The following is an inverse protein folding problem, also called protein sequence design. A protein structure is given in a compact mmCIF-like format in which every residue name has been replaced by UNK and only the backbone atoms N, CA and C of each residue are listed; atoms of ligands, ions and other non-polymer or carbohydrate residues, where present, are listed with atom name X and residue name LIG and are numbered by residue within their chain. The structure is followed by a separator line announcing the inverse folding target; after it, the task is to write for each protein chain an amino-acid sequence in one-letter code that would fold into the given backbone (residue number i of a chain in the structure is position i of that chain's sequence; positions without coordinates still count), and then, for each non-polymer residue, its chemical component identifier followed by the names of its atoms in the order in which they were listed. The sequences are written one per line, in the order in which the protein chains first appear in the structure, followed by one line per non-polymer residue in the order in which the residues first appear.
data_IF_400177588885
#
_entry.id   IF_400177588885
#
_cell.length_a   1.000
_cell.length_b   1.000
_cell.length_c   1.000
_cell.angle_alpha   90.00
_cell.angle_beta   90.00
_cell.angle_gamma   90.00
#
_symmetry.space_group_name_H-M   'P 1'
#
loop_
_entity.id
_entity.type
_entity.pdbx_description
1 polymer ?
#
# COMPACT_ATOMS: atom_id res chain seq x y z
N UNK A 1 -22.43 26.79 -6.66
CA UNK A 1 -21.99 25.75 -7.89
C UNK A 1 -20.70 26.01 -8.22
N UNK A 2 -19.81 25.45 -7.91
CA UNK A 2 -18.58 24.85 -8.26
C UNK A 2 -17.05 24.86 -7.82
N UNK A 3 -17.28 23.48 -6.78
CA UNK A 3 -16.24 22.96 -6.34
C UNK A 3 -16.14 22.11 -6.76
N UNK A 4 -14.79 21.22 -7.79
CA UNK A 4 -14.51 20.34 -8.09
C UNK A 4 -14.21 19.39 -6.90
N UNK A 5 -15.17 18.01 -6.64
CA UNK A 5 -14.67 17.18 -5.67
C UNK A 5 -13.44 16.41 -5.75
N UNK A 6 -12.75 16.86 -6.48
CA UNK A 6 -11.38 16.31 -6.33
C UNK A 6 -10.18 17.31 -6.27
N UNK A 7 -10.64 18.97 -5.69
CA UNK A 7 -9.86 19.12 -4.66
C UNK A 7 -9.15 18.35 -3.82
N UNK A 8 -8.04 17.60 -3.99
CA UNK A 8 -7.41 17.48 -2.79
C UNK A 8 -6.81 18.57 -1.75
N UNK A 9 -7.93 19.30 -0.77
CA UNK A 9 -7.98 19.30 0.33
C UNK A 9 -6.54 19.15 1.09
N UNK A 10 -5.37 19.44 1.87
CA UNK A 10 -4.54 19.51 2.63
C UNK A 10 -4.79 18.26 3.70
N UNK A 11 -4.17 17.27 3.22
CA UNK A 11 -5.17 16.09 4.43
C UNK A 11 -4.33 16.21 5.39
N UNK A 12 -4.99 16.74 6.47
CA UNK A 12 -4.74 16.75 7.77
C UNK A 12 -4.28 14.76 8.45
N UNK A 13 -3.07 14.78 7.21
CA UNK A 13 -2.64 12.89 7.55
C UNK A 13 -2.09 12.79 9.22
N UNK A 14 -2.06 13.65 9.97
CA UNK A 14 -1.73 13.53 11.40
C UNK A 14 -2.80 13.19 12.18
N UNK A 15 -4.38 13.30 11.74
CA UNK A 15 -5.34 12.96 12.78
C UNK A 15 -6.10 12.15 11.50
N UNK A 16 -5.89 11.60 10.37
CA UNK A 16 -7.05 11.22 9.63
C UNK A 16 -6.22 9.83 8.30
N UNK A 17 -5.05 9.46 8.46
CA UNK A 17 -3.73 8.33 7.63
C UNK A 17 -4.50 7.16 8.16
N UNK A 18 -4.89 6.36 9.53
CA UNK A 18 -5.57 5.28 9.77
C UNK A 18 -6.67 5.12 9.45
N UNK A 19 -7.69 6.45 8.64
CA UNK A 19 -8.86 6.30 7.91
C UNK A 19 -8.88 5.37 6.98
N UNK A 20 -7.65 4.94 6.06
CA UNK A 20 -7.48 4.35 5.34
C UNK A 20 -7.35 2.53 5.31
N UNK A 21 -7.09 2.78 6.52
CA UNK A 21 -7.01 1.12 6.75
C UNK A 21 -8.20 0.74 6.17
N UNK A 22 -8.31 -0.17 5.48
CA UNK A 22 -9.42 -1.15 4.55
C UNK A 22 -10.02 -1.70 5.68
N UNK A 23 -9.06 -2.82 7.32
CA UNK A 23 -9.66 -3.42 7.60
C UNK A 23 -8.83 -4.11 7.98
N UNK A 24 -9.32 -5.46 9.25
CA UNK A 24 -8.20 -5.95 10.09
C UNK A 24 -8.54 -7.91 10.02
N UNK A 25 -7.42 -8.35 9.79
CA UNK A 25 -7.52 -9.85 9.86
C UNK A 25 -6.95 -10.08 11.36
N UNK A 26 -8.15 -11.07 11.76
CA UNK A 26 -7.25 -11.75 13.13
C UNK A 26 -6.64 -12.81 13.27
N UNK A 27 -5.44 -13.44 12.88
CA UNK A 27 -4.24 -14.33 12.94
C UNK A 27 -5.09 -15.46 14.08
N UNK A 28 -5.21 -16.52 13.66
CA UNK A 28 -5.90 -17.55 14.32
C UNK A 28 -5.05 -18.94 13.76
N UNK A 29 -5.08 -19.75 15.07
CA UNK A 29 -5.42 -19.59 16.57
C UNK A 29 -5.09 -19.35 17.49
N UNK A 30 -5.29 -18.62 18.96
CA UNK A 30 -4.12 -17.05 19.42
C UNK A 30 -3.51 -18.64 20.16
N UNK A 31 -3.53 -19.65 20.28
CA UNK A 31 -2.97 -20.40 21.56
C UNK A 31 -1.93 -20.88 20.59
N UNK A 32 -1.81 -20.37 19.37
CA UNK A 32 -0.53 -20.79 18.40
C UNK A 32 0.52 -19.55 18.34
N UNK A 33 -0.59 -18.28 17.98
CA UNK A 33 0.28 -17.17 17.21
C UNK A 33 0.06 -16.28 18.20
N UNK A 34 -0.63 -16.29 19.55
CA UNK A 34 -0.88 -14.73 20.18
C UNK A 34 -2.11 -14.34 19.55
N UNK A 35 -2.46 -13.19 20.55
CA UNK A 35 -3.18 -11.89 20.01
C UNK A 35 -2.87 -11.13 18.94
N UNK A 36 -2.54 -11.45 17.72
CA UNK A 36 -2.34 -10.74 16.66
C UNK A 36 -3.34 -10.02 15.79
N UNK A 37 -3.55 -8.94 15.68
CA UNK A 37 -4.03 -7.93 14.34
C UNK A 37 -3.71 -7.54 13.63
N UNK A 38 -3.57 -8.09 12.05
CA UNK A 38 -3.01 -7.34 11.03
C UNK A 38 -3.66 -6.76 10.02
N UNK A 39 -3.39 -5.50 9.53
CA UNK A 39 -4.40 -4.19 9.12
C UNK A 39 -3.90 -4.03 7.18
N UNK A 40 -4.47 -3.61 6.68
CA UNK A 40 -4.17 -3.26 5.22
C UNK A 40 -4.06 -1.67 5.18
N UNK A 41 -3.05 -1.05 5.11
CA UNK A 41 -3.31 0.71 4.89
C UNK A 41 -2.72 0.88 3.11
N UNK A 42 -3.58 1.35 2.85
CA UNK A 42 -3.24 2.15 1.10
C UNK A 42 -3.56 3.37 0.96
N UNK A 43 -2.57 3.80 -0.31
CA UNK A 43 -2.55 5.70 -0.76
C UNK A 43 -1.45 6.15 -0.27
N UNK A 44 -0.91 7.03 -0.52
CA UNK A 44 -0.18 8.07 0.30
C UNK A 44 -0.46 8.30 2.16
N UNK A 45 -1.46 8.00 2.38
CA UNK A 45 -1.73 7.55 3.94
C UNK A 45 -0.65 6.13 4.47
N UNK A 46 -0.15 5.40 3.38
CA UNK A 46 0.55 4.37 3.61
C UNK A 46 2.00 5.37 4.04
N UNK A 47 2.39 5.84 2.63
CA UNK A 47 3.70 6.47 2.71
C UNK A 47 4.02 7.46 3.91
N UNK A 48 3.03 8.53 4.09
CA UNK A 48 2.93 9.34 5.72
C UNK A 48 3.01 8.13 6.56
N UNK A 49 2.10 7.04 7.12
CA UNK A 49 2.55 6.41 7.82
C UNK A 49 3.71 5.94 8.48
N UNK A 50 4.50 5.36 7.05
CA UNK A 50 6.02 5.14 7.29
C UNK A 50 7.34 6.07 7.67
N UNK A 51 6.31 7.08 8.01
CA UNK A 51 7.15 8.25 8.35
C UNK A 51 7.45 8.14 9.83
N UNK A 52 6.30 7.56 10.73
CA UNK A 52 6.44 7.98 11.82
C UNK A 52 6.86 6.64 12.41
N UNK A 53 6.63 7.13 14.04
CA UNK A 53 7.31 6.21 14.90
C UNK A 53 6.46 4.83 15.16
N UNK A 54 7.20 3.90 15.25
CA UNK A 54 6.28 2.94 16.25
C UNK A 54 5.28 3.13 17.50
N UNK A 55 5.85 4.19 18.07
CA UNK A 55 5.03 4.59 19.51
C UNK A 55 3.78 5.57 19.02
N UNK A 56 4.03 6.51 17.79
CA UNK A 56 2.99 6.98 17.42
C UNK A 56 2.04 5.96 16.34
N UNK A 57 2.35 5.15 15.77
CA UNK A 57 1.58 4.31 15.50
C UNK A 57 0.86 4.01 16.33
N UNK A 58 1.57 3.05 17.62
CA UNK A 58 0.49 2.01 18.72
C UNK A 58 -0.11 3.31 19.41
N UNK A 59 0.35 4.38 19.88
CA UNK A 59 -0.78 5.40 20.45
C UNK A 59 -2.24 5.87 19.50
N UNK A 60 -1.72 5.67 18.30
CA UNK A 60 -3.35 6.25 17.60
C UNK A 60 -3.57 4.75 17.42
N UNK A 61 -3.49 3.87 16.96
CA UNK A 61 -4.18 2.30 17.22
C UNK A 61 -4.97 2.33 18.89
N UNK A 62 -4.12 2.47 19.56
CA UNK A 62 -4.67 2.62 21.59
C UNK A 62 -5.96 3.38 21.24
N UNK A 63 -5.77 4.34 21.03
CA UNK A 63 -6.93 5.96 20.94
C UNK A 63 -8.37 5.09 19.60
N UNK A 64 -7.75 4.64 18.49
CA UNK A 64 -8.55 3.98 17.95
C UNK A 64 -9.44 3.10 18.09
N UNK A 65 -8.60 2.02 18.89
CA UNK A 65 -9.18 1.31 19.31
C UNK A 65 -10.04 0.83 20.67
N UNK A 66 -9.68 1.76 21.70
CA UNK A 66 -10.73 2.74 22.73
C UNK A 66 -11.69 3.11 22.19
N UNK A 67 -12.42 4.21 21.29
CA UNK A 67 -13.19 4.64 21.05
C UNK A 67 -14.05 3.97 20.16
N UNK A 68 -13.50 2.93 19.58
CA UNK A 68 -14.45 2.06 18.51
C UNK A 68 -15.12 0.87 19.44
N UNK A 69 -14.39 0.32 20.64
CA UNK A 69 -14.86 -0.68 21.08
C UNK A 69 -15.62 -0.30 22.36
N UNK A 70 -15.33 1.32 22.93
CA UNK A 70 -16.36 2.24 24.22
C UNK A 70 -15.45 1.38 25.24
N UNK A 71 -14.64 0.72 24.98
CA UNK A 71 -13.37 0.13 26.08
C UNK A 71 -12.70 0.79 26.77
N UNK A 72 -12.44 2.14 27.18
CA UNK A 72 -11.31 3.35 27.30
C UNK A 72 -9.75 2.52 28.67
N UNK A 73 -10.12 1.14 28.71
CA UNK A 73 -9.69 0.03 29.71
C UNK A 73 -8.80 -0.65 28.79
N UNK A 74 -8.78 -0.68 27.07
CA UNK A 74 -8.50 -1.51 26.44
C UNK A 74 -6.72 -1.81 26.72
N UNK A 75 -5.67 -2.43 26.73
CA UNK A 75 -4.43 -2.19 26.99
C UNK A 75 -3.74 -2.20 25.69
N UNK A 76 -3.16 -0.95 25.52
CA UNK A 76 -2.17 -1.03 24.33
C UNK A 76 -1.59 -2.12 23.88
N UNK A 77 -1.27 -2.58 22.31
CA UNK A 77 -0.64 -3.81 21.75
C UNK A 77 0.63 -3.20 22.16
N UNK A 78 1.12 -4.28 22.48
CA UNK A 78 2.33 -4.83 23.11
C UNK A 78 3.60 -4.38 22.04
N UNK A 79 3.55 -4.93 21.09
CA UNK A 79 4.17 -4.54 19.19
C UNK A 79 4.17 -3.72 18.65
N UNK A 80 4.17 -3.65 17.04
CA UNK A 80 4.00 -3.68 15.87
C UNK A 80 4.74 -4.20 14.80
N UNK A 81 4.77 -5.17 14.29
CA UNK A 81 5.33 -5.14 12.88
C UNK A 81 4.67 -4.45 11.83
N UNK A 82 5.57 -3.81 10.55
CA UNK A 82 4.70 -3.34 9.67
C UNK A 82 5.66 -3.11 8.58
N UNK A 83 5.09 -3.06 7.39
CA UNK A 83 6.37 -3.21 6.18
C UNK A 83 6.32 -1.54 5.87
N UNK A 84 7.48 -1.17 5.17
CA UNK A 84 7.89 0.33 4.61
C UNK A 84 8.48 -0.20 2.81
N UNK A 85 7.23 -0.24 2.30
CA UNK A 85 7.40 -1.00 0.84
C UNK A 85 7.52 0.45 -0.10
N UNK A 86 6.75 1.29 0.20
CA UNK A 86 7.21 2.53 -0.63
C UNK A 86 8.73 3.13 -0.60
N UNK A 87 9.14 3.46 0.93
CA UNK A 87 10.34 3.87 1.05
C UNK A 87 11.96 2.66 0.96
N UNK A 88 11.49 1.17 1.02
CA UNK A 88 12.52 0.69 0.63
C UNK A 88 13.15 -0.03 -0.41
N UNK A 89 14.44 0.38 -0.59
CA UNK A 89 15.07 1.14 -1.80
C UNK A 89 14.81 -0.23 -3.36
N UNK A 90 14.87 -1.36 -3.02
CA UNK A 90 14.72 -2.44 -4.02
C UNK A 90 12.94 -3.01 -4.52
N UNK A 91 11.91 -2.07 -3.55
CA UNK A 91 10.82 -2.54 -3.96
C UNK A 91 9.88 -0.98 -4.32
N UNK A 92 10.13 -0.04 -3.59
CA UNK A 92 10.00 1.27 -4.15
C UNK A 92 8.27 1.19 -4.27
N UNK A 93 7.51 0.19 -3.62
CA UNK A 93 5.82 0.12 -3.76
C UNK A 93 6.03 -1.50 -3.79
N UNK A 94 4.52 -1.42 -3.48
CA UNK A 94 4.00 -2.77 -2.95
C UNK A 94 3.89 -3.50 -4.39
N UNK A 95 2.74 -2.63 -5.42
CA UNK A 95 2.95 -3.39 -6.38
C UNK A 95 2.13 -2.74 -7.51
N UNK A 96 1.79 -3.53 -8.94
CA UNK A 96 1.37 -2.34 -9.69
C UNK A 96 0.23 -2.34 -9.75
N UNK A 97 -0.62 -0.92 -10.12
CA UNK A 97 -2.10 -0.55 -10.59
C UNK A 97 -2.52 -0.13 -11.49
N UNK A 98 -3.84 -0.29 -12.30
CA UNK A 98 -3.74 0.26 -13.13
C UNK A 98 -4.04 2.17 -12.78
N UNK A 99 -3.79 2.81 -12.92
CA UNK A 99 -4.02 4.39 -12.69
C UNK A 99 -4.76 5.13 -13.30
N UNK A 100 -5.68 6.15 -12.50
CA UNK A 100 -6.38 6.93 -13.22
C UNK A 100 -5.84 7.28 -14.77
N UNK A 101 -6.39 7.18 -16.03
CA UNK A 101 -5.79 7.65 -16.93
C UNK A 101 -4.85 6.57 -18.07
N UNK A 102 -4.63 5.61 -16.78
CA UNK A 102 -3.70 4.24 -17.72
C UNK A 102 -4.73 2.86 -18.20
N UNK A 103 -4.14 2.19 -18.60
CA UNK A 103 -4.94 1.28 -19.35
C UNK A 103 -4.24 -0.22 -18.98
N UNK A 104 -4.83 -1.20 -19.41
CA UNK A 104 -4.11 -2.68 -19.31
C UNK A 104 -2.85 -2.37 -21.16
N UNK A 105 -2.84 -1.57 -21.62
CA UNK A 105 -2.52 -1.45 -22.63
C UNK A 105 -0.84 -0.96 -21.85
N UNK A 106 -0.73 -0.21 -21.02
CA UNK A 106 0.16 0.00 -20.18
C UNK A 106 1.34 -1.25 -19.91
N UNK A 107 0.74 -1.86 -19.28
CA UNK A 107 1.04 -3.59 -18.81
C UNK A 107 1.65 -4.82 -19.99
N UNK A 108 1.04 -4.16 -21.22
CA UNK A 108 1.56 -5.05 -22.65
C UNK A 108 2.72 -4.05 -22.85
N UNK A 109 2.69 -2.83 -23.13
CA UNK A 109 4.21 -1.92 -23.25
C UNK A 109 5.49 -2.56 -22.36
N UNK A 110 4.81 -2.53 -21.11
CA UNK A 110 6.10 -3.09 -20.47
C UNK A 110 6.47 -4.18 -20.41
N UNK A 111 5.29 -4.99 -21.18
CA UNK A 111 5.99 -6.63 -21.52
C UNK A 111 6.86 -6.89 -22.76
N UNK A 112 7.05 -5.77 -23.51
CA UNK A 112 7.59 -5.59 -25.27
C UNK A 112 9.26 -5.98 -24.76
N UNK A 113 10.03 -6.57 -25.52
CA UNK A 113 11.08 -6.66 -25.63
C UNK A 113 11.61 -5.61 -26.30
N UNK A 114 13.11 -5.40 -25.49
CA UNK A 114 14.13 -4.46 -26.30
C UNK A 114 15.28 -5.10 -27.51
N UNK A 115 15.43 -4.43 -28.83
CA UNK A 115 14.34 -3.46 -29.02
C UNK A 115 13.13 -4.34 -29.90
N UNK A 116 12.02 -3.60 -30.31
CA UNK A 116 11.00 -3.87 -30.70
C UNK A 116 11.20 -4.71 -31.86
N UNK A 117 10.69 -5.21 -32.52
CA UNK A 117 10.79 -6.41 -33.61
C UNK A 117 10.48 -5.64 -34.95
N UNK A 118 11.44 -5.33 -35.70
CA UNK A 118 11.22 -4.40 -37.01
C UNK A 118 11.25 -5.67 -37.99
N UNK A 119 10.19 -4.86 -38.50
CA UNK A 119 9.55 -5.82 -39.66
C UNK A 119 10.62 -6.46 -40.62
N UNK A 120 11.67 -6.12 -40.73
CA UNK A 120 12.53 -6.62 -41.45
C UNK A 120 14.27 -6.92 -41.24
N UNK A 121 13.71 -6.84 -39.86
CA UNK A 121 15.01 -7.35 -39.00
C UNK A 121 15.07 -8.26 -38.55
N UNK A 122 16.67 -9.05 -38.73
CA UNK A 122 17.01 -10.41 -37.53
C UNK A 122 17.66 -10.49 -36.42
N UNK A 123 17.34 -9.27 -36.32
CA UNK A 123 18.16 -8.82 -35.01
C UNK A 123 17.42 -9.75 -34.05
N UNK A 124 17.79 -10.30 -32.89
CA UNK A 124 17.33 -11.05 -31.75
C UNK A 124 16.68 -10.02 -30.55
N UNK A 125 15.89 -10.14 -29.30
CA UNK A 125 15.78 -9.50 -29.06
C UNK A 125 16.91 -9.59 -27.45
N UNK A 126 17.04 -8.15 -27.30
CA UNK A 126 18.39 -8.45 -26.42
C UNK A 126 18.24 -7.97 -24.95
N UNK A 127 16.98 -7.74 -24.53
CA UNK A 127 16.22 -7.12 -23.19
C UNK A 127 15.11 -7.59 -22.87
N UNK A 128 14.58 -8.57 -21.87
CA UNK A 128 13.49 -8.79 -21.62
C UNK A 128 12.97 -8.48 -20.89
N UNK A 129 11.66 -8.20 -20.22
CA UNK A 129 10.94 -7.71 -19.39
C UNK A 129 9.58 -8.77 -18.41
N UNK A 130 10.01 -8.74 -17.76
CA UNK A 130 9.45 -9.85 -16.66
C UNK A 130 9.18 -9.33 -15.20
N UNK A 131 7.72 -10.09 -14.37
CA UNK A 131 7.29 -9.51 -13.32
C UNK A 131 5.69 -9.27 -12.96
N UNK A 132 5.36 -8.80 -11.92
CA UNK A 132 3.98 -8.35 -11.85
C UNK A 132 3.55 -7.26 -12.61
N UNK A 133 4.62 -6.14 -12.89
CA UNK A 133 3.57 -5.09 -13.85
C UNK A 133 3.61 -5.38 -15.33
N UNK A 134 3.94 -6.89 -15.40
CA UNK A 134 4.57 -6.80 -16.90
C UNK A 134 3.39 -7.84 -17.19
N UNK A 135 2.42 -8.14 -16.52
CA UNK A 135 1.06 -9.23 -17.05
C UNK A 135 -0.30 -8.65 -16.13
N UNK A 136 -1.14 -8.77 -17.27
CA UNK A 136 -2.73 -8.21 -17.05
C UNK A 136 -3.28 -9.14 -16.07
N UNK A 137 -2.95 -9.86 -14.96
CA UNK A 137 -3.55 -10.88 -13.98
C UNK A 137 -3.87 -10.09 -12.85
#
# INVERSE_FOLDING_TARGET
ENESPLEERPADWKNTWFQKIAGYVVLKPPERHGHILCGFIAGRESEFMETLSDSEVLTTFTQIFRKTTGNPQLAPPKSILRSRWHSEPYTRGSYSYIAVGSSGDDIDLLAEALPEDPPDSKVLPQLLFAGEATHRS
#
